data_IF_612467050743
#
_entry.id   IF_612467050743
#
_cell.length_a   1.000
_cell.length_b   1.000
_cell.length_c   1.000
_cell.angle_alpha   90.00
_cell.angle_beta   90.00
_cell.angle_gamma   90.00
#
_symmetry.space_group_name_H-M   'P 1'
#
loop_
_entity.id
_entity.type
_entity.pdbx_description
1 polymer ?
#
# COMPACT_ATOMS: atom_id res chain seq x y z
N UNK A 1 2.73 -52.63 -17.86
CA UNK A 1 2.47 -51.69 -18.91
C UNK A 1 3.65 -50.78 -18.46
N UNK A 2 4.86 -50.14 -19.38
CA UNK A 2 5.83 -49.24 -19.45
C UNK A 2 4.99 -47.71 -19.78
N UNK A 3 5.35 -46.36 -19.37
CA UNK A 3 4.89 -45.34 -19.61
C UNK A 3 6.66 -44.51 -20.03
N UNK A 4 6.53 -44.13 -21.29
CA UNK A 4 7.53 -43.35 -21.24
C UNK A 4 6.93 -42.23 -21.82
N UNK A 5 7.93 -40.99 -21.11
CA UNK A 5 7.36 -39.40 -22.55
C UNK A 5 8.51 -38.60 -21.70
N UNK A 6 9.99 -38.53 -22.52
CA UNK A 6 10.26 -37.35 -23.24
C UNK A 6 9.78 -35.91 -21.87
N UNK A 7 10.97 -35.30 -21.47
CA UNK A 7 12.00 -34.46 -21.80
C UNK A 7 11.51 -32.63 -22.40
N UNK A 8 11.81 -32.24 -20.93
CA UNK A 8 12.02 -30.45 -21.70
C UNK A 8 13.33 -29.88 -21.24
N UNK A 9 14.69 -29.86 -22.07
CA UNK A 9 15.77 -29.10 -21.28
C UNK A 9 15.04 -27.36 -21.96
N UNK A 10 15.03 -26.76 -20.39
CA UNK A 10 15.19 -24.91 -21.00
C UNK A 10 16.46 -24.57 -19.84
N UNK A 11 17.10 -24.00 -21.65
CA UNK A 11 18.61 -23.29 -21.80
C UNK A 11 17.63 -21.94 -21.20
N UNK A 12 18.39 -20.99 -20.72
CA UNK A 12 18.53 -19.45 -20.23
C UNK A 12 19.99 -19.09 -20.39
N UNK A 13 20.58 -18.33 -21.62
CA UNK A 13 21.75 -18.27 -21.57
C UNK A 13 21.10 -16.86 -21.90
N UNK A 14 22.39 -15.63 -21.54
CA UNK A 14 22.45 -14.33 -22.16
C UNK A 14 21.45 -13.30 -21.85
N UNK A 15 22.15 -12.19 -21.34
CA UNK A 15 23.32 -11.40 -20.93
C UNK A 15 22.80 -9.55 -20.54
N UNK A 16 23.81 -9.02 -19.97
CA UNK A 16 23.89 -7.37 -19.22
C UNK A 16 22.65 -6.45 -19.21
N UNK A 17 23.51 -5.48 -18.54
CA UNK A 17 24.27 -4.51 -18.99
C UNK A 17 24.60 -3.53 -17.79
N UNK A 18 26.00 -3.73 -16.81
CA UNK A 18 26.45 -1.97 -16.37
C UNK A 18 25.46 -1.21 -15.78
N UNK A 19 25.93 -0.71 -14.23
CA UNK A 19 26.39 0.35 -13.87
C UNK A 19 27.28 1.62 -14.55
N UNK A 20 26.40 2.47 -14.25
CA UNK A 20 27.36 3.86 -13.54
C UNK A 20 26.16 4.96 -13.30
N UNK A 21 26.90 5.88 -12.73
CA UNK A 21 26.24 7.03 -11.96
C UNK A 21 25.99 8.60 -12.47
N UNK A 22 25.75 9.26 -11.29
CA UNK A 22 25.77 10.43 -10.78
C UNK A 22 24.95 11.47 -12.26
N UNK A 23 23.97 12.62 -11.65
CA UNK A 23 24.77 13.49 -11.10
C UNK A 23 23.47 14.43 -10.89
N UNK A 24 23.50 14.85 -9.58
CA UNK A 24 23.07 16.21 -8.83
C UNK A 24 23.08 17.12 -9.51
N UNK A 25 21.83 18.20 -9.26
CA UNK A 25 21.79 19.40 -9.58
C UNK A 25 21.11 20.18 -8.25
N UNK A 26 21.64 20.29 -7.25
CA UNK A 26 20.82 21.27 -6.45
C UNK A 26 21.36 22.45 -6.82
N UNK A 27 19.39 23.40 -6.85
CA UNK A 27 19.55 24.72 -6.94
C UNK A 27 18.67 25.53 -6.31
N UNK A 28 19.27 25.44 -4.55
CA UNK A 28 18.50 26.29 -3.97
C UNK A 28 18.50 27.73 -4.42
N UNK A 29 17.35 28.20 -4.23
CA UNK A 29 17.27 29.76 -4.14
C UNK A 29 16.36 30.12 -3.34
N UNK A 30 16.45 30.36 -2.09
CA UNK A 30 15.35 31.14 -1.27
C UNK A 30 14.12 32.58 -1.74
N UNK A 31 13.18 32.87 -1.43
CA UNK A 31 12.68 33.32 -1.06
C UNK A 31 11.79 33.15 -0.17
N UNK A 32 11.84 34.06 1.07
CA UNK A 32 10.97 34.21 2.08
C UNK A 32 9.76 35.18 1.99
N UNK A 33 8.78 34.90 1.39
CA UNK A 33 7.52 35.94 2.11
C UNK A 33 6.59 35.31 2.73
N UNK A 34 6.14 35.85 3.91
CA UNK A 34 5.27 35.67 5.04
C UNK A 34 3.98 36.12 4.12
N UNK A 35 2.76 35.15 4.21
CA UNK A 35 1.62 35.60 4.01
C UNK A 35 0.88 34.47 4.61
N UNK A 36 0.07 34.68 5.82
CA UNK A 36 -0.82 33.77 5.90
C UNK A 36 -2.05 33.77 5.19
N UNK A 37 -2.10 32.34 4.96
CA UNK A 37 -3.64 32.06 4.51
C UNK A 37 -3.67 30.70 4.73
N UNK A 38 -5.11 30.22 4.43
CA UNK A 38 -5.75 28.98 5.27
C UNK A 38 -5.45 27.80 4.76
N UNK A 39 -5.21 26.85 5.71
CA UNK A 39 -4.84 25.16 5.17
C UNK A 39 -5.83 24.48 4.05
N UNK A 40 -5.31 24.73 2.74
CA UNK A 40 -6.32 23.96 1.89
C UNK A 40 -4.93 22.85 1.62
N UNK A 41 -5.57 21.84 1.47
CA UNK A 41 -4.94 20.46 1.32
C UNK A 41 -4.44 20.42 -0.60
N UNK A 42 -3.85 19.72 -1.01
CA UNK A 42 -3.42 20.31 -2.26
C UNK A 42 -4.13 19.00 -2.76
N UNK A 43 -5.31 18.90 -3.19
CA UNK A 43 -6.17 18.00 -3.92
C UNK A 43 -5.36 18.17 -5.97
N UNK A 44 -4.74 16.83 -5.93
CA UNK A 44 -3.99 17.39 -7.54
C UNK A 44 -5.10 16.62 -8.25
N UNK A 45 -6.08 17.35 -8.81
CA UNK A 45 -7.12 17.12 -9.59
C UNK A 45 -7.21 17.04 -11.20
N UNK A 46 -6.87 15.85 -11.59
CA UNK A 46 -6.63 15.88 -13.10
C UNK A 46 -8.07 15.98 -13.75
N UNK A 47 -8.78 16.70 -14.24
CA UNK A 47 -10.34 17.01 -14.63
C UNK A 47 -9.71 16.27 -16.06
N UNK A 48 -9.16 14.96 -16.85
CA UNK A 48 -9.50 14.62 -17.59
C UNK A 48 -10.89 13.45 -17.97
N UNK A 49 -11.98 13.72 -18.54
CA UNK A 49 -13.30 13.28 -18.83
C UNK A 49 -13.32 12.18 -19.46
N UNK A 50 -12.08 11.70 -20.05
CA UNK A 50 -11.47 10.80 -20.78
C UNK A 50 -10.92 9.78 -20.60
N UNK A 51 -10.67 9.42 -19.50
CA UNK A 51 -9.43 8.56 -18.54
C UNK A 51 -10.41 7.29 -18.48
N UNK A 52 -9.95 5.93 -18.44
CA UNK A 52 -10.91 4.84 -17.68
C UNK A 52 -10.75 5.13 -15.92
N UNK A 53 -11.76 4.52 -15.36
CA UNK A 53 -11.50 4.63 -14.05
C UNK A 53 -11.43 3.14 -13.57
N UNK A 54 -10.81 3.30 -12.27
CA UNK A 54 -10.37 1.90 -11.63
C UNK A 54 -8.93 1.31 -12.48
N UNK A 55 -8.70 0.17 -11.82
CA UNK A 55 -7.47 -0.53 -12.42
C UNK A 55 -7.71 -0.91 -13.93
N UNK A 56 -6.22 -0.16 -14.57
CA UNK A 56 -6.10 -0.22 -15.97
C UNK A 56 -5.07 -1.24 -16.23
N UNK A 57 -5.15 -2.05 -17.43
CA UNK A 57 -4.76 -3.13 -18.72
C UNK A 57 -3.82 -2.41 -19.84
N UNK A 58 -2.33 -1.79 -19.73
CA UNK A 58 -1.92 -1.85 -21.00
C UNK A 58 -2.01 -3.14 -21.58
N UNK A 59 -1.98 -2.72 -22.86
CA UNK A 59 -1.29 -3.69 -23.88
C UNK A 59 -0.07 -4.44 -23.74
N UNK A 60 0.92 -4.01 -23.15
CA UNK A 60 2.67 -4.22 -22.63
C UNK A 60 2.23 -5.04 -21.12
N UNK A 61 0.72 -5.54 -20.99
CA UNK A 61 0.63 -6.20 -19.77
C UNK A 61 1.06 -5.33 -18.13
N UNK A 62 1.27 -4.25 -18.46
CA UNK A 62 1.47 -3.15 -16.95
C UNK A 62 0.08 -3.00 -16.88
N UNK A 63 -0.16 -2.62 -15.71
CA UNK A 63 -1.21 -1.99 -14.99
C UNK A 63 -1.15 -0.73 -13.73
N UNK A 64 -2.06 0.05 -13.69
CA UNK A 64 -1.94 0.97 -12.97
C UNK A 64 -3.47 1.71 -12.52
N UNK A 65 -3.79 2.20 -11.48
CA UNK A 65 -4.97 2.35 -10.55
C UNK A 65 -5.13 4.29 -11.56
N UNK A 66 -6.23 4.47 -11.99
CA UNK A 66 -6.76 5.87 -13.00
C UNK A 66 -6.67 6.92 -11.42
N UNK A 67 -6.05 8.07 -11.68
CA UNK A 67 -6.59 8.94 -10.78
C UNK A 67 -8.00 9.70 -11.16
N UNK A 68 -8.67 9.35 -11.71
CA UNK A 68 -9.61 9.72 -12.48
C UNK A 68 -10.85 9.61 -11.25
N UNK A 69 -11.64 10.61 -10.93
CA UNK A 69 -12.43 10.21 -10.02
C UNK A 69 -12.04 10.21 -8.37
N UNK A 70 -11.37 10.05 -8.22
CA UNK A 70 -10.17 10.26 -6.97
C UNK A 70 -9.97 11.40 -6.19
N UNK A 71 -10.00 11.17 -5.27
CA UNK A 71 -9.69 12.70 -4.16
C UNK A 71 -7.78 12.30 -3.92
N UNK A 72 -6.45 12.82 -4.68
CA UNK A 72 -5.28 12.00 -4.16
C UNK A 72 -4.81 12.99 -3.13
N UNK A 73 -4.59 12.53 -1.55
CA UNK A 73 -3.80 13.58 -0.97
C UNK A 73 -2.41 12.98 -0.52
N UNK A 74 -1.50 13.80 -0.22
CA UNK A 74 -0.31 13.53 0.05
C UNK A 74 0.13 14.03 1.80
N UNK A 75 -0.67 14.69 2.44
CA UNK A 75 -0.84 15.00 3.57
C UNK A 75 -1.48 13.70 4.60
N UNK A 76 -0.98 12.83 5.79
CA UNK A 76 -1.05 12.50 6.65
C UNK A 76 -2.53 12.29 6.73
N UNK A 77 -3.26 11.15 7.10
CA UNK A 77 -4.99 11.33 7.58
C UNK A 77 -5.36 11.71 9.02
N UNK A 78 -5.78 12.82 9.44
CA UNK A 78 -6.43 13.05 10.74
C UNK A 78 -7.50 11.66 10.95
N UNK A 79 -8.53 11.28 10.73
CA UNK A 79 -9.28 10.73 11.09
C UNK A 79 -10.25 10.05 10.10
N UNK A 80 -10.95 9.00 10.34
CA UNK A 80 -11.77 7.65 9.74
C UNK A 80 -11.06 6.58 9.47
N UNK A 81 -11.24 6.10 8.28
CA UNK A 81 -10.79 4.58 7.54
C UNK A 81 -9.54 5.03 7.30
N UNK A 82 -9.19 6.11 6.40
CA UNK A 82 -7.76 6.53 6.20
C UNK A 82 -6.82 7.30 7.21
N UNK A 83 -7.12 7.82 8.30
CA UNK A 83 -6.29 7.47 9.53
C UNK A 83 -5.72 6.27 9.77
N UNK A 84 -6.75 5.26 10.31
CA UNK A 84 -6.59 3.53 10.72
C UNK A 84 -5.42 3.26 9.92
N UNK A 85 -5.72 3.43 8.49
CA UNK A 85 -4.76 2.43 7.42
C UNK A 85 -3.44 3.38 7.10
N UNK A 86 -3.16 4.62 7.73
CA UNK A 86 -1.81 5.06 8.08
C UNK A 86 -1.61 4.78 9.13
N UNK A 87 -2.44 4.97 9.93
CA UNK A 87 -1.54 5.17 11.85
C UNK A 87 -0.97 3.63 11.91
N UNK A 88 -1.33 2.50 11.05
CA UNK A 88 -0.87 1.03 10.81
C UNK A 88 1.07 1.37 11.05
N UNK A 89 1.07 2.22 9.82
CA UNK A 89 2.85 2.34 9.57
C UNK A 89 3.49 3.71 10.10
N UNK A 90 3.11 4.36 10.99
CA UNK A 90 3.10 5.40 11.32
C UNK A 90 3.86 4.68 12.90
N UNK A 91 2.84 3.90 13.42
CA UNK A 91 3.36 3.31 14.19
C UNK A 91 4.52 2.02 14.40
N UNK A 92 4.22 1.72 13.42
CA UNK A 92 5.86 0.81 12.63
C UNK A 92 7.27 1.61 12.99
N UNK A 93 7.11 2.84 12.24
CA UNK A 93 8.19 4.19 11.79
C UNK A 93 8.69 4.18 13.11
N UNK A 94 7.49 4.59 14.01
CA UNK A 94 7.81 4.81 16.00
C UNK A 94 8.42 3.29 16.52
N UNK A 95 8.39 2.37 15.86
CA UNK A 95 8.39 0.78 16.61
C UNK A 95 7.63 0.90 17.57
N UNK A 96 6.30 1.39 17.88
CA UNK A 96 4.92 0.75 18.91
C UNK A 96 4.89 -0.34 17.75
N UNK A 97 5.12 -1.65 17.89
CA UNK A 97 4.52 -2.42 17.11
C UNK A 97 3.35 -3.06 18.31
N UNK A 98 3.85 -3.05 19.00
CA UNK A 98 2.53 -3.46 19.85
C UNK A 98 1.22 -2.56 20.08
N UNK A 99 1.23 -1.22 19.74
CA UNK A 99 0.10 0.16 19.62
C UNK A 99 -0.45 -0.64 18.29
N UNK A 100 0.67 -0.67 17.02
CA UNK A 100 0.13 -0.72 15.80
C UNK A 100 -0.60 -2.38 14.94
N UNK A 101 -0.04 -3.69 16.01
CA UNK A 101 -0.68 -4.91 16.13
C UNK A 101 -2.38 -4.91 16.47
N UNK A 102 -2.57 -3.67 17.60
CA UNK A 102 -4.21 -3.22 17.83
C UNK A 102 -4.55 -2.64 16.61
N UNK A 103 -4.31 -2.18 15.66
CA UNK A 103 -4.99 -1.71 14.52
C UNK A 103 -5.59 -2.98 13.35
N UNK A 104 -4.94 -3.99 13.83
CA UNK A 104 -5.21 -4.90 13.21
C UNK A 104 -6.43 -5.99 13.42
N UNK A 105 -7.06 -6.74 12.21
CA UNK A 105 -8.66 -7.26 12.76
C UNK A 105 -8.73 -7.83 11.52
N UNK A 106 -8.22 -9.00 11.34
CA UNK A 106 -8.32 -10.32 10.35
C UNK A 106 -8.69 -11.41 11.09
N UNK A 107 -9.58 -11.68 10.36
CA UNK A 107 -10.25 -12.68 11.47
C UNK A 107 -10.58 -12.77 12.80
N UNK A 108 -11.64 -12.05 13.05
CA UNK A 108 -12.12 -12.72 13.90
C UNK A 108 -12.88 -13.72 14.08
N UNK A 109 -12.77 -14.79 15.14
CA UNK A 109 -13.57 -15.81 15.45
C UNK A 109 -12.99 -17.26 14.51
N UNK A 110 -12.64 -17.97 15.19
CA UNK A 110 -12.56 -19.69 15.51
C UNK A 110 -12.07 -20.16 13.54
N UNK A 111 -11.64 -19.57 12.76
CA UNK A 111 -11.24 -20.15 11.96
C UNK A 111 -9.92 -19.25 10.91
N UNK A 112 -8.32 -19.67 11.24
CA UNK A 112 -7.20 -19.88 10.30
C UNK A 112 -7.64 -18.62 9.24
N UNK A 113 -7.22 -17.22 9.30
CA UNK A 113 -6.41 -17.30 8.40
C UNK A 113 -4.85 -16.54 8.91
N UNK A 114 -3.91 -17.21 7.80
CA UNK A 114 -2.38 -16.98 7.74
C UNK A 114 -1.85 -15.80 8.06
N UNK A 115 -2.87 -14.62 7.55
CA UNK A 115 -2.05 -13.56 7.42
C UNK A 115 -1.78 -12.92 9.27
N UNK A 116 -2.60 -12.55 9.89
CA UNK A 116 -2.25 -11.66 10.75
C UNK A 116 -1.91 -12.84 12.13
N UNK A 117 -2.65 -14.11 12.25
CA UNK A 117 -2.32 -15.01 13.36
C UNK A 117 -0.76 -14.89 13.91
N UNK A 118 -0.05 -14.56 12.43
CA UNK A 118 1.40 -14.18 12.47
C UNK A 118 1.82 -12.89 13.55
N UNK A 119 1.65 -12.09 13.32
CA UNK A 119 1.85 -11.16 14.02
C UNK A 119 1.99 -10.51 15.24
N UNK A 120 1.28 -11.61 16.28
CA UNK A 120 1.34 -11.63 17.75
C UNK A 120 1.86 -13.04 18.08
N UNK A 121 2.59 -13.67 17.23
CA UNK A 121 3.35 -15.22 17.22
C UNK A 121 4.63 -15.25 16.85
N UNK A 122 4.77 -16.00 15.58
CA UNK A 122 6.16 -16.67 14.76
C UNK A 122 6.59 -15.38 13.75
N UNK A 123 5.24 -14.61 13.40
CA UNK A 123 5.13 -13.14 12.08
C UNK A 123 5.23 -11.75 12.56
N UNK A 124 5.51 -12.08 14.40
CA UNK A 124 6.26 -10.79 14.57
C UNK A 124 7.38 -10.35 14.28
N UNK A 125 7.93 -10.69 13.75
CA UNK A 125 9.32 -10.30 12.93
C UNK A 125 9.13 -10.06 11.73
N UNK A 126 8.25 -9.84 11.06
CA UNK A 126 7.53 -9.17 9.49
C UNK A 126 6.99 -7.83 9.87
N UNK A 127 6.14 -7.55 11.33
CA UNK A 127 5.59 -6.41 11.55
C UNK A 127 7.36 -4.93 12.15
N UNK A 128 8.05 -6.14 12.83
CA UNK A 128 9.28 -5.17 13.26
C UNK A 128 10.14 -5.14 12.23
N UNK A 129 10.08 -6.08 10.82
CA UNK A 129 11.13 -5.15 9.80
C UNK A 129 10.63 -3.71 9.40
N UNK A 130 9.92 -3.31 9.60
CA UNK A 130 9.33 -2.25 8.84
C UNK A 130 9.95 -0.81 10.32
N UNK A 131 11.15 -0.37 9.67
CA UNK A 131 11.78 0.62 10.99
C UNK A 131 11.73 2.06 10.04
N UNK A 132 11.29 2.41 8.73
CA UNK A 132 10.58 3.88 8.35
C UNK A 132 9.65 3.90 7.24
N UNK A 133 8.42 4.38 7.54
CA UNK A 133 7.57 4.89 6.78
C UNK A 133 7.47 6.12 6.33
N UNK A 134 7.32 6.58 4.90
CA UNK A 134 7.05 8.02 5.19
C UNK A 134 5.50 7.65 3.65
N UNK A 135 4.70 8.65 4.38
CA UNK A 135 3.48 8.55 3.24
C UNK A 135 4.39 9.36 2.42
N UNK A 136 3.64 8.70 0.97
CA UNK A 136 3.87 10.00 -0.10
C UNK A 136 2.37 10.18 -0.91
N UNK A 137 1.53 9.60 -0.87
CA UNK A 137 -0.30 9.90 -1.18
C UNK A 137 -0.85 8.69 -0.49
N UNK A 138 -2.32 8.75 -0.61
CA UNK A 138 -3.40 8.13 -0.31
C UNK A 138 -4.36 8.58 -1.40
N UNK A 139 -5.60 7.85 -1.14
CA UNK A 139 -6.90 7.87 -1.69
C UNK A 139 -7.70 6.80 -0.85
N UNK A 140 -9.30 7.29 -1.14
CA UNK A 140 -10.38 6.02 -0.89
C UNK A 140 -10.59 5.40 -2.19
N UNK A 141 -10.53 4.55 -2.02
CA UNK A 141 -10.43 3.49 -3.58
C UNK A 141 -11.78 3.05 -3.24
N UNK A 142 -12.70 2.38 -2.54
CA UNK A 142 -13.82 1.70 -2.27
C UNK A 142 -14.58 1.24 -3.29
N UNK A 143 -14.86 2.59 -4.16
CA UNK A 143 -15.92 2.15 -5.31
C UNK A 143 -15.10 1.82 -6.44
N UNK A 144 -13.62 1.57 -6.52
CA UNK A 144 -13.21 1.21 -7.67
C UNK A 144 -12.00 -0.69 -7.26
N UNK A 145 -11.74 -0.79 -6.02
CA UNK A 145 -11.57 -1.64 -5.56
C UNK A 145 -12.65 -3.08 -5.43
N UNK A 146 -12.04 -4.21 -5.36
CA UNK A 146 -12.67 -5.41 -5.43
C UNK A 146 -13.60 -5.41 -3.83
N UNK A 147 -14.41 -5.80 -3.21
CA UNK A 147 -14.76 -6.37 -2.12
C UNK A 147 -14.06 -7.68 -1.75
N UNK A 148 -13.90 -7.88 -0.70
CA UNK A 148 -13.17 -8.81 -0.09
C UNK A 148 -13.57 -9.85 0.91
N UNK A 149 -13.60 -11.10 1.22
CA UNK A 149 -14.08 -11.95 2.15
C UNK A 149 -14.26 -11.35 3.59
N UNK A 150 -12.86 -10.95 4.22
CA UNK A 150 -12.85 -10.04 5.26
C UNK A 150 -13.41 -9.09 5.38
N UNK A 151 -14.03 -8.47 4.92
CA UNK A 151 -15.08 -7.11 4.75
C UNK A 151 -16.26 -7.71 5.16
N UNK A 152 -16.55 -8.97 4.89
CA UNK A 152 -18.01 -9.61 4.77
C UNK A 152 -18.79 -9.01 5.99
N UNK A 153 -20.01 -9.05 6.74
CA UNK A 153 -20.18 -8.19 7.98
C UNK A 153 -20.07 -7.82 9.07
N UNK A 154 -19.04 -6.28 8.17
CA UNK A 154 -19.30 -5.13 8.57
C UNK A 154 -20.50 -4.15 8.42
N UNK A 155 -20.56 -3.69 9.42
CA UNK A 155 -21.49 -2.10 9.39
C UNK A 155 -20.68 -1.73 8.56
N UNK A 156 -19.63 -1.20 8.17
CA UNK A 156 -18.89 0.06 7.34
C UNK A 156 -18.05 -0.84 6.84
N UNK A 157 -17.51 -0.27 5.65
CA UNK A 157 -15.84 -1.02 5.40
C UNK A 157 -15.47 0.39 4.01
N UNK A 158 -14.69 -0.07 4.19
CA UNK A 158 -13.68 1.13 3.27
C UNK A 158 -11.95 0.37 2.19
N UNK A 159 -11.43 0.47 1.38
CA UNK A 159 -10.77 0.32 0.97
C UNK A 159 -9.52 1.93 0.70
N UNK A 160 -8.80 1.79 1.48
CA UNK A 160 -8.00 2.90 1.28
C UNK A 160 -6.38 2.60 0.28
N UNK A 161 -6.56 3.13 -0.52
CA UNK A 161 -4.74 2.92 -1.75
C UNK A 161 -3.55 4.18 -0.72
N UNK A 162 -2.49 3.22 -0.26
CA UNK A 162 -1.64 3.78 0.37
C UNK A 162 -0.69 3.49 -0.55
N UNK A 163 0.31 4.92 -1.12
CA UNK A 163 1.40 4.59 -1.59
C UNK A 163 3.02 4.85 -0.54
N UNK A 164 4.01 4.36 0.02
CA UNK A 164 4.92 4.70 0.89
C UNK A 164 6.19 4.47 0.48
N UNK A 165 7.37 5.27 1.16
CA UNK A 165 8.54 4.95 1.13
C UNK A 165 8.72 4.24 2.40
N UNK A 166 9.21 3.18 2.56
CA UNK A 166 9.18 2.07 3.41
C UNK A 166 11.07 2.12 3.56
N UNK A 167 11.14 1.60 4.93
CA UNK A 167 12.57 0.97 4.96
C UNK A 167 12.71 -0.27 5.83
N UNK A 168 13.07 -1.13 5.87
CA UNK A 168 12.93 -2.58 5.84
C UNK A 168 14.65 -2.77 6.45
N UNK A 169 14.54 -3.51 7.96
CA UNK A 169 15.61 -4.02 8.01
C UNK A 169 16.66 -5.27 7.06
N UNK A 170 16.16 -5.50 6.31
CA UNK A 170 16.57 -6.18 5.26
C UNK A 170 16.57 -7.85 5.37
N UNK A 171 15.88 -8.38 6.44
CA UNK A 171 15.44 -9.67 6.63
C UNK A 171 14.80 -10.25 5.48
N UNK A 172 13.44 -9.65 5.25
CA UNK A 172 12.45 -10.25 4.36
C UNK A 172 12.93 -8.91 3.23
N UNK A 173 12.66 -10.19 1.88
CA UNK A 173 12.98 -9.47 0.08
C UNK A 173 11.55 -8.37 0.10
N UNK A 174 12.26 -7.79 -0.94
CA UNK A 174 11.58 -6.62 -1.12
C UNK A 174 9.60 -7.40 -1.43
N UNK A 175 10.35 -8.61 -1.99
CA UNK A 175 8.95 -9.35 -2.85
C UNK A 175 7.95 -9.73 -1.39
N UNK A 176 8.34 -10.10 -0.64
CA UNK A 176 7.88 -10.58 0.83
C UNK A 176 7.28 -9.55 1.55
N UNK A 177 7.31 -7.63 1.49
CA UNK A 177 6.91 -6.84 1.83
C UNK A 177 5.98 -5.63 0.73
N UNK A 178 5.65 -6.93 -0.51
CA UNK A 178 5.11 -5.91 -1.30
C UNK A 178 5.32 -4.71 -1.92
N UNK A 179 6.69 -4.50 -2.04
CA UNK A 179 7.99 -3.45 -2.32
C UNK A 179 8.20 -3.57 -3.79
N UNK A 180 7.55 -2.53 -4.65
CA UNK A 180 7.71 -2.16 -5.78
C UNK A 180 8.41 -0.86 -6.33
N UNK A 181 9.72 -1.24 -6.91
CA UNK A 181 10.88 0.15 -7.14
C UNK A 181 10.81 0.39 -6.15
N UNK A 182 11.04 0.35 -5.22
CA UNK A 182 11.83 0.94 -3.77
C UNK A 182 10.20 2.29 -2.82
N UNK A 183 8.93 1.54 -3.49
CA UNK A 183 8.00 2.43 -2.71
C UNK A 183 6.86 0.56 -2.57
N UNK A 184 6.43 1.14 -1.49
CA UNK A 184 5.19 0.18 -0.85
C UNK A 184 3.61 0.67 -0.99
N UNK A 185 2.83 0.09 -2.23
CA UNK A 185 1.81 0.76 -3.14
C UNK A 185 0.78 -0.96 -2.18
N UNK A 186 -0.18 -0.10 -1.25
CA UNK A 186 -1.39 -1.19 -0.45
C UNK A 186 -2.60 -0.78 -1.05
N UNK A 187 -3.87 -1.48 -1.25
CA UNK A 187 -4.75 -1.31 -0.97
C UNK A 187 -5.22 -1.63 0.19
N UNK A 188 -5.46 -1.17 1.30
CA UNK A 188 -5.82 -1.28 3.11
C UNK A 188 -7.12 -1.35 2.96
N UNK A 189 -7.78 -2.52 3.44
CA UNK A 189 -9.25 -2.83 4.03
C UNK A 189 -9.21 -2.49 5.06
N UNK A 190 -9.99 -1.88 5.75
CA UNK A 190 -10.47 -1.13 6.95
C UNK A 190 -11.83 -1.32 6.75
N UNK A 191 -12.28 -1.77 8.34
CA UNK A 191 -13.62 -1.89 8.42
C UNK A 191 -14.25 -1.53 10.00
N UNK A 192 -15.04 -1.53 10.13
CA UNK A 192 -16.05 -0.58 11.49
C UNK A 192 -16.79 -2.26 11.23
N UNK A 193 -16.72 -3.13 12.55
CA UNK A 193 -17.24 -4.53 13.01
C UNK A 193 -18.87 -3.51 13.03
N UNK A 194 -18.81 -2.92 14.14
CA UNK A 194 -20.68 -2.15 14.84
C UNK A 194 -20.72 -0.87 14.38
N UNK A 195 -21.57 -0.43 14.31
CA UNK A 195 -22.08 1.50 13.74
C UNK A 195 -21.38 2.44 14.41
N UNK A 196 -20.25 2.84 14.46
CA UNK A 196 -20.06 4.10 14.88
C UNK A 196 -18.77 3.40 16.21
N UNK A 197 -18.13 2.18 15.42
CA UNK A 197 -17.02 1.24 16.48
C UNK A 197 -15.60 2.06 15.53
N UNK A 198 -14.30 1.40 15.73
CA UNK A 198 -13.07 2.00 15.79
C UNK A 198 -13.23 1.23 14.13
N UNK A 199 -11.89 2.29 13.42
CA UNK A 199 -11.89 1.64 12.16
C UNK A 199 -10.36 0.39 12.98
N UNK A 200 -10.43 -0.39 11.84
CA UNK A 200 -9.40 -1.25 11.70
C UNK A 200 -9.11 -2.29 10.57
N UNK A 201 -8.05 -2.95 10.57
CA UNK A 201 -7.27 -3.31 8.83
C UNK A 201 -7.87 -4.47 9.10
N UNK A 202 -8.91 -5.10 8.26
CA UNK A 202 -9.26 -6.13 7.93
C UNK A 202 -8.05 -6.71 6.76
N UNK A 203 -7.54 -6.06 5.86
CA UNK A 203 -6.56 -6.68 5.10
C UNK A 203 -5.71 -5.82 4.34
N UNK A 204 -4.76 -6.45 4.39
CA UNK A 204 -3.03 -5.80 2.81
C UNK A 204 -3.55 -6.48 1.70
N UNK A 205 -3.91 -5.54 0.90
CA UNK A 205 -4.39 -6.46 -0.58
C UNK A 205 -2.55 -5.48 -1.29
N UNK A 206 -1.62 -5.87 -2.30
CA UNK A 206 -0.98 -5.29 -2.85
C UNK A 206 -1.85 -4.78 -4.36
N UNK A 207 -1.39 -3.27 -4.57
CA UNK A 207 -2.34 -2.85 -5.52
C UNK A 207 -1.05 -2.56 -6.61
N UNK A 208 -1.97 -1.84 -7.89
CA UNK A 208 -0.70 -1.35 -8.66
C UNK A 208 -0.38 -0.02 -8.73
N UNK A 209 0.63 0.55 -8.78
CA UNK A 209 0.85 2.08 -9.10
C UNK A 209 -0.32 2.84 -9.50
N UNK A 210 -0.62 3.43 -9.02
CA UNK A 210 -1.46 4.88 -9.30
C UNK A 210 -0.48 5.68 -10.54
N UNK A 211 -1.09 6.18 -11.55
CA UNK A 211 -1.05 6.73 -12.54
C UNK A 211 -0.24 7.97 -11.77
N UNK A 212 0.56 8.61 -13.01
CA UNK A 212 1.48 9.95 -12.48
C UNK A 212 0.76 10.63 -11.98
#
# INVERSE_FOLDING_TARGET
MKFLLCGLILIILLTSCEAKPSTQNFNSQNTVSDSSAEVNGNTLSDSNDNKPLGVQYNADGTTYLSKRGLNVYATPPTEGAAKAAWEYYALCNDQKYDEASKLLDGYGTDDKTLVYFNYTGEGRPYLEEVIGAKLIRWADITEVAPKEAEDEGAAAYKVIYLEMDFKTRGKLTPQQTDMKNGLNIYAIHVRQNEKGGPWKISMFGGAPKMEK
#
